data_IF_750032502593
#
_entry.id   IF_750032502593
#
_cell.length_a   1.000
_cell.length_b   1.000
_cell.length_c   1.000
_cell.angle_alpha   90.00
_cell.angle_beta   90.00
_cell.angle_gamma   90.00
#
_symmetry.space_group_name_H-M   'P 1'
#
loop_
_entity.id
_entity.type
_entity.pdbx_description
1 polymer ?
#
# COMPACT_ATOMS: atom_id res chain seq x y z
N UNK A 1 -2.69 -17.09 21.35
CA UNK A 1 -2.00 -17.27 19.91
C UNK A 1 -0.70 -16.85 20.41
N UNK A 2 0.51 -17.84 20.34
CA UNK A 2 1.71 -17.54 20.77
C UNK A 2 2.25 -16.28 19.14
N UNK A 3 2.67 -15.33 20.02
CA UNK A 3 3.53 -14.67 19.03
C UNK A 3 4.40 -15.42 18.46
N UNK A 4 5.14 -14.78 17.15
CA UNK A 4 5.62 -15.61 16.03
C UNK A 4 6.46 -14.52 15.36
N UNK A 5 7.48 -14.51 16.05
CA UNK A 5 8.64 -13.82 15.30
C UNK A 5 8.78 -13.67 13.82
N UNK A 6 8.91 -12.66 12.61
CA UNK A 6 9.78 -12.35 11.78
C UNK A 6 10.67 -13.47 11.52
N UNK A 7 11.71 -13.25 12.40
CA UNK A 7 12.78 -14.48 12.04
C UNK A 7 12.18 -16.18 12.23
N UNK A 8 11.29 -16.28 13.03
CA UNK A 8 11.16 -17.36 12.68
C UNK A 8 10.22 -18.10 11.80
N UNK A 9 9.17 -17.29 11.33
CA UNK A 9 8.58 -17.53 9.81
C UNK A 9 9.57 -17.50 8.29
N UNK A 10 10.18 -16.73 8.94
CA UNK A 10 11.66 -16.83 7.73
C UNK A 10 12.32 -18.08 7.55
N UNK A 11 12.81 -18.57 9.12
CA UNK A 11 13.03 -19.68 8.91
C UNK A 11 12.52 -20.56 8.29
N UNK A 12 11.11 -20.83 8.42
CA UNK A 12 10.23 -21.93 8.00
C UNK A 12 10.37 -21.74 6.19
N UNK A 13 10.18 -20.77 5.97
CA UNK A 13 10.41 -20.10 4.41
C UNK A 13 11.67 -20.56 4.11
N UNK A 14 12.67 -20.71 4.62
CA UNK A 14 14.43 -21.12 4.15
C UNK A 14 14.77 -22.50 4.26
N UNK A 15 13.88 -23.42 4.49
CA UNK A 15 13.65 -24.80 4.76
C UNK A 15 13.33 -25.41 3.43
N UNK A 16 13.10 -25.16 2.19
CA UNK A 16 12.73 -25.47 1.46
C UNK A 16 13.70 -24.68 0.21
N UNK A 17 14.11 -23.36 0.24
CA UNK A 17 14.99 -22.69 -0.44
C UNK A 17 16.15 -23.50 -1.08
N UNK A 18 16.25 -23.73 -2.27
CA UNK A 18 17.27 -24.16 -2.98
C UNK A 18 18.77 -23.03 -2.78
N UNK A 19 19.82 -23.33 -2.64
CA UNK A 19 21.33 -22.84 -2.96
C UNK A 19 21.66 -21.41 -3.99
N UNK A 20 20.36 -21.80 -4.63
CA UNK A 20 21.02 -20.48 -5.61
C UNK A 20 19.82 -19.69 -5.70
N UNK A 21 19.28 -19.80 -4.47
CA UNK A 21 17.49 -18.72 -4.74
C UNK A 21 17.83 -17.52 -3.46
N UNK A 22 16.96 -16.77 -2.52
CA UNK A 22 16.97 -15.84 -1.80
C UNK A 22 15.46 -16.34 -1.40
N UNK A 23 14.96 -16.06 -0.16
CA UNK A 23 13.38 -15.89 0.15
C UNK A 23 13.36 -14.75 0.66
N UNK A 24 11.74 -14.60 0.12
CA UNK A 24 11.05 -13.19 1.10
C UNK A 24 9.85 -14.21 1.30
N UNK A 25 9.08 -13.22 2.72
CA UNK A 25 8.11 -13.73 2.92
C UNK A 25 7.26 -12.49 3.12
N UNK A 26 6.16 -12.63 2.75
CA UNK A 26 4.78 -11.79 3.07
C UNK A 26 4.81 -11.13 4.63
N UNK A 27 4.98 -10.38 5.15
CA UNK A 27 4.39 -10.24 6.03
C UNK A 27 2.81 -10.85 6.94
N UNK A 28 1.92 -10.25 6.22
CA UNK A 28 1.09 -10.58 6.15
C UNK A 28 -0.28 -11.83 6.29
N UNK A 29 -0.32 -12.56 7.26
CA UNK A 29 -1.23 -13.95 7.32
C UNK A 29 -2.40 -14.21 7.35
N UNK A 30 -2.54 -14.73 5.86
CA UNK A 30 -4.14 -15.26 5.81
C UNK A 30 -4.40 -16.25 6.83
N UNK A 31 -5.83 -16.26 7.37
CA UNK A 31 -6.38 -17.31 8.68
C UNK A 31 -7.00 -18.02 8.07
N UNK A 32 -6.75 -19.18 8.21
CA UNK A 32 -8.15 -20.56 8.35
C UNK A 32 -8.38 -21.59 9.60
N UNK A 33 -9.42 -21.45 9.93
CA UNK A 33 -9.65 -22.05 11.03
C UNK A 33 -8.47 -21.57 12.23
N UNK A 34 -8.54 -20.79 12.63
CA UNK A 34 -7.27 -20.01 13.55
C UNK A 34 -5.58 -20.36 13.43
N UNK A 35 -5.51 -21.15 11.93
CA UNK A 35 -4.05 -21.04 11.19
C UNK A 35 -3.53 -20.04 10.32
N UNK A 36 -2.68 -19.55 10.90
CA UNK A 36 -1.83 -18.45 10.05
C UNK A 36 -1.04 -18.60 8.66
N UNK A 37 -1.60 -18.65 7.53
CA UNK A 37 -0.81 -18.82 6.27
C UNK A 37 0.34 -18.03 5.58
N UNK A 38 1.36 -17.87 5.15
CA UNK A 38 2.21 -16.98 4.92
C UNK A 38 2.40 -17.29 3.79
N UNK A 39 2.88 -16.51 2.54
CA UNK A 39 3.51 -16.90 0.98
C UNK A 39 5.28 -16.03 1.01
N UNK A 40 5.56 -17.58 0.38
CA UNK A 40 6.63 -17.31 0.73
C UNK A 40 7.54 -17.33 -1.04
N UNK A 41 7.97 -16.21 -1.30
CA UNK A 41 8.68 -15.98 -2.46
C UNK A 41 9.92 -16.70 -2.48
N UNK A 42 10.24 -17.70 -3.57
CA UNK A 42 11.62 -17.46 -3.73
C UNK A 42 12.16 -17.21 -4.94
N UNK A 43 13.47 -16.23 -5.11
CA UNK A 43 13.88 -15.20 -5.74
C UNK A 43 15.11 -16.32 -6.30
N UNK A 44 15.42 -15.75 -7.59
CA UNK A 44 16.72 -15.89 -8.19
C UNK A 44 18.16 -15.05 -7.26
N UNK A 45 19.02 -15.82 -7.00
CA UNK A 45 20.02 -14.57 -6.32
C UNK A 45 20.55 -13.31 -7.32
N UNK A 46 20.69 -13.96 -8.78
CA UNK A 46 21.03 -13.14 -9.98
C UNK A 46 20.20 -12.14 -10.48
N UNK A 47 18.92 -13.08 -10.85
CA UNK A 47 17.59 -12.01 -11.60
C UNK A 47 16.80 -11.50 -11.26
N UNK A 48 16.81 -11.73 -9.41
CA UNK A 48 15.83 -11.27 -8.54
C UNK A 48 14.39 -11.86 -9.27
N UNK A 49 14.27 -12.58 -10.17
CA UNK A 49 13.21 -13.24 -10.49
C UNK A 49 12.09 -14.01 -9.33
N UNK A 50 10.98 -13.97 -9.29
CA UNK A 50 10.00 -15.49 -8.43
C UNK A 50 10.30 -16.46 -9.08
N UNK A 51 11.03 -17.80 -8.75
CA UNK A 51 11.29 -18.57 -9.56
C UNK A 51 10.15 -19.78 -8.94
N UNK A 52 9.61 -19.61 -7.84
CA UNK A 52 8.65 -20.44 -7.12
C UNK A 52 7.96 -19.34 -5.80
N UNK A 53 6.82 -20.24 -5.86
CA UNK A 53 5.88 -19.65 -4.43
C UNK A 53 5.33 -20.67 -3.65
N UNK A 54 5.49 -21.03 -2.52
CA UNK A 54 4.89 -21.75 -1.48
C UNK A 54 4.08 -21.03 -0.13
N UNK A 55 3.26 -21.84 -0.12
CA UNK A 55 2.24 -21.37 1.34
C UNK A 55 3.00 -22.12 2.41
N UNK A 56 3.50 -21.57 3.83
CA UNK A 56 4.02 -21.71 4.82
C UNK A 56 3.04 -21.50 6.10
N UNK A 57 3.28 -22.26 6.82
CA UNK A 57 1.84 -21.87 7.80
C UNK A 57 2.96 -22.42 9.02
N UNK A 58 3.81 -21.40 10.30
CA UNK A 58 3.94 -21.96 11.83
C UNK A 58 3.09 -23.15 12.05
N UNK A 59 1.43 -23.12 12.22
CA UNK A 59 0.70 -24.12 12.57
C UNK A 59 0.65 -25.40 12.01
N UNK A 60 -0.41 -25.90 12.25
CA UNK A 60 -0.74 -27.28 11.92
C UNK A 60 -1.13 -27.37 10.33
N UNK A 61 -0.02 -27.77 9.55
CA UNK A 61 0.01 -27.89 8.05
C UNK A 61 -1.59 -28.66 7.59
N UNK A 62 -2.55 -27.86 7.35
CA UNK A 62 -3.77 -28.62 6.34
C UNK A 62 -3.63 -28.39 4.59
N UNK A 63 -2.95 -29.43 3.81
CA UNK A 63 -2.82 -28.68 2.41
C UNK A 63 -3.96 -28.29 1.82
N UNK A 64 -5.02 -28.44 2.39
CA UNK A 64 -5.90 -28.27 2.09
C UNK A 64 -6.23 -26.62 2.27
N UNK A 65 -6.32 -26.10 3.52
CA UNK A 65 -6.17 -24.98 3.71
C UNK A 65 -4.79 -24.47 2.93
N UNK A 66 -3.96 -24.74 3.28
CA UNK A 66 -2.50 -24.07 2.37
C UNK A 66 -3.52 -23.39 0.97
N UNK A 67 -3.75 -24.53 0.05
CA UNK A 67 -4.29 -24.20 -1.42
C UNK A 67 -5.83 -23.10 -1.08
N UNK A 68 -6.74 -22.97 -0.39
CA UNK A 68 -7.01 -22.20 0.36
C UNK A 68 -6.48 -20.71 0.12
N UNK A 69 -5.63 -20.91 0.94
CA UNK A 69 -4.86 -19.91 1.51
C UNK A 69 -4.43 -19.17 -0.07
N UNK A 70 -3.76 -19.92 -0.20
CA UNK A 70 -2.74 -19.42 -1.87
C UNK A 70 -3.80 -18.23 -2.70
N UNK A 71 -4.91 -18.19 -3.22
CA UNK A 71 -5.31 -17.08 -3.79
C UNK A 71 -5.69 -15.93 -3.02
N UNK A 72 -5.59 -16.20 -1.92
CA UNK A 72 -6.40 -14.09 -1.28
C UNK A 72 -4.90 -13.90 -1.39
N UNK A 73 -4.25 -15.13 -1.06
CA UNK A 73 -2.64 -13.91 -0.19
C UNK A 73 -2.01 -13.71 -1.49
N UNK A 74 -1.68 -14.33 -2.79
CA UNK A 74 -1.28 -13.96 -4.24
C UNK A 74 -1.96 -12.41 -4.41
N UNK A 75 -3.61 -12.47 -4.13
CA UNK A 75 -4.48 -11.04 -4.25
C UNK A 75 -4.19 -9.83 -3.62
N UNK A 76 -4.03 -9.93 -2.29
CA UNK A 76 -3.51 -9.53 -1.12
C UNK A 76 -2.07 -8.32 -1.63
N UNK A 77 -1.00 -9.58 -1.96
CA UNK A 77 0.30 -9.55 -2.20
C UNK A 77 0.54 -8.01 -3.17
N UNK A 78 -0.74 -8.48 -4.87
CA UNK A 78 -0.20 -7.60 -5.94
C UNK A 78 -1.43 -7.13 -5.41
N UNK A 79 -2.27 -6.64 -4.83
CA UNK A 79 -3.20 -5.60 -4.38
C UNK A 79 -2.16 -4.69 -3.13
N UNK A 80 -1.96 -4.84 -2.22
CA UNK A 80 -0.75 -4.22 -1.72
C UNK A 80 0.18 -3.57 -2.35
N UNK A 81 1.31 -4.60 -2.61
CA UNK A 81 2.24 -3.46 -3.71
C UNK A 81 1.83 -2.32 -5.06
N UNK A 82 0.55 -2.85 -5.63
CA UNK A 82 -0.38 -1.56 -6.51
C UNK A 82 -0.56 -0.46 -5.50
N UNK A 83 -0.67 -0.59 -3.96
CA UNK A 83 -1.56 0.18 -3.58
C UNK A 83 -0.29 0.78 -2.99
N UNK A 84 0.81 0.56 -2.36
CA UNK A 84 2.04 0.77 -1.97
C UNK A 84 2.92 2.20 -3.13
N UNK A 85 3.15 1.22 -4.39
CA UNK A 85 3.64 1.83 -5.23
C UNK A 85 2.64 2.56 -6.11
N UNK A 86 1.12 2.97 -6.23
CA UNK A 86 0.58 4.02 -6.55
C UNK A 86 0.34 5.26 -5.28
N UNK A 87 0.31 4.90 -4.55
CA UNK A 87 -0.32 5.57 -2.98
C UNK A 87 1.25 6.47 -2.85
N UNK A 88 2.27 5.91 -3.18
CA UNK A 88 3.45 6.29 -2.36
C UNK A 88 3.88 8.04 -3.65
N UNK A 89 4.09 7.30 -4.95
CA UNK A 89 4.13 8.58 -6.00
C UNK A 89 3.52 9.38 -6.05
N UNK A 90 1.94 9.78 -5.43
CA UNK A 90 0.55 10.51 -5.65
C UNK A 90 1.36 11.28 -4.04
N UNK A 91 1.49 10.76 -2.86
CA UNK A 91 1.58 11.34 -1.80
C UNK A 91 2.93 12.13 -1.87
N UNK A 92 3.98 11.86 -2.80
CA UNK A 92 5.28 12.63 -2.45
C UNK A 92 5.13 13.96 -3.49
N UNK A 93 4.08 13.93 -4.63
CA UNK A 93 3.66 14.81 -5.29
C UNK A 93 3.55 16.25 -4.64
N UNK A 94 4.12 17.73 -4.85
CA UNK A 94 4.46 18.62 -4.51
C UNK A 94 2.96 19.38 -4.80
N UNK A 95 2.34 19.97 -3.87
CA UNK A 95 1.10 20.73 -4.13
C UNK A 95 1.26 22.42 -3.89
N UNK A 96 2.10 22.92 -3.59
CA UNK A 96 3.03 24.14 -3.46
C UNK A 96 2.25 25.14 -4.87
N UNK A 97 2.18 24.68 -5.91
CA UNK A 97 1.93 25.18 -7.30
C UNK A 97 0.18 25.37 -6.80
N UNK A 98 -0.13 24.50 -6.55
CA UNK A 98 -1.97 24.41 -6.50
C UNK A 98 -2.14 24.73 -4.83
N UNK A 99 -1.08 25.18 -3.89
CA UNK A 99 -1.63 26.25 -2.77
C UNK A 99 -1.75 27.91 -3.36
N UNK A 100 -0.49 28.25 -4.35
CA UNK A 100 -0.24 28.98 -4.56
C UNK A 100 -1.17 29.62 -6.02
N UNK A 101 -2.47 28.51 -6.48
CA UNK A 101 -3.43 28.77 -7.19
C UNK A 101 -4.68 29.05 -6.34
N UNK A 102 -4.79 28.36 -5.39
CA UNK A 102 -5.74 28.29 -4.18
C UNK A 102 -5.91 29.95 -3.89
N UNK A 103 -4.44 30.45 -3.73
CA UNK A 103 -4.40 32.00 -3.07
C UNK A 103 -4.74 32.99 -3.86
N UNK A 104 -4.57 32.62 -4.95
CA UNK A 104 -4.60 33.85 -6.42
C UNK A 104 -6.12 34.22 -6.26
N UNK A 105 -6.53 32.51 -6.62
CA UNK A 105 -7.86 32.44 -6.90
C UNK A 105 -8.99 33.11 -5.96
N UNK A 106 -8.89 33.61 -4.43
CA UNK A 106 -9.18 33.36 -3.74
C UNK A 106 -8.86 35.28 -3.23
N UNK A 107 -7.87 35.49 -3.56
CA UNK A 107 -7.59 36.85 -3.56
C UNK A 107 -8.20 37.88 -4.87
N UNK A 108 -8.40 37.22 -6.32
CA UNK A 108 -9.03 37.83 -7.16
C UNK A 108 -10.42 37.98 -6.83
N UNK A 109 -11.08 36.68 -6.07
CA UNK A 109 -12.63 36.71 -6.08
C UNK A 109 -13.20 37.81 -4.93
N UNK A 110 -11.86 37.93 -3.88
CA UNK A 110 -12.40 38.87 -2.73
C UNK A 110 -11.73 40.17 -2.96
N UNK A 111 -11.26 40.64 -4.53
CA UNK A 111 -10.93 41.86 -4.71
C UNK A 111 -12.30 42.54 -5.08
N UNK A 112 -13.20 41.87 -5.36
CA UNK A 112 -14.02 42.35 -6.01
C UNK A 112 -14.30 43.06 -7.84
N UNK A 113 -12.95 43.02 -8.22
CA UNK A 113 -12.79 43.47 -9.63
C UNK A 113 -12.93 42.19 -11.12
N UNK A 114 -13.87 41.46 -10.43
CA UNK A 114 -14.44 40.51 -11.90
C UNK A 114 -15.59 40.96 -12.03
N UNK A 115 -15.97 40.50 -13.35
CA UNK A 115 -17.45 40.68 -13.62
C UNK A 115 -17.93 39.52 -13.71
N UNK A 116 -19.44 39.87 -13.35
CA UNK A 116 -20.21 38.50 -13.26
C UNK A 116 -20.49 37.58 -14.01
N UNK A 117 -19.79 37.57 -15.22
CA UNK A 117 -20.09 36.42 -15.95
C UNK A 117 -18.33 35.45 -15.31
N UNK A 118 -17.58 36.59 -15.08
CA UNK A 118 -16.40 35.76 -14.85
C UNK A 118 -16.16 35.38 -13.27
N UNK A 119 -17.44 35.54 -12.69
CA UNK A 119 -17.61 35.39 -11.04
C UNK A 119 -17.49 33.93 -10.87
N UNK A 120 -18.41 33.45 -11.44
CA UNK A 120 -19.58 32.16 -11.08
C UNK A 120 -18.30 31.03 -11.90
N UNK A 121 -17.48 31.24 -12.82
CA UNK A 121 -16.28 30.72 -13.36
C UNK A 121 -15.02 30.25 -12.02
N UNK A 122 -14.51 31.62 -11.66
CA UNK A 122 -13.18 31.39 -11.01
C UNK A 122 -13.71 30.77 -9.60
N UNK A 123 -14.78 31.01 -9.00
CA UNK A 123 -15.66 30.88 -7.79
C UNK A 123 -15.53 28.70 -7.74
N UNK A 124 -16.04 27.93 -9.26
CA UNK A 124 -16.36 27.30 -9.45
C UNK A 124 -14.27 26.89 -9.37
N UNK A 125 -13.80 27.10 -10.17
CA UNK A 125 -12.27 26.82 -9.73
C UNK A 125 -11.29 27.05 -8.93
N UNK A 126 -12.26 28.07 -8.13
CA UNK A 126 -11.38 27.73 -6.30
C UNK A 126 -12.17 26.55 -5.84
N UNK A 127 -13.30 26.31 -6.49
CA UNK A 127 -13.79 24.74 -5.42
C UNK A 127 -13.20 23.66 -5.64
N UNK A 128 -12.78 23.84 -7.22
CA UNK A 128 -11.88 22.14 -7.56
C UNK A 128 -10.57 22.37 -6.96
N UNK A 129 -9.78 23.33 -7.19
CA UNK A 129 -8.71 23.04 -6.50
C UNK A 129 -8.29 23.38 -4.93
N UNK A 130 -9.51 23.85 -3.97
CA UNK A 130 -9.45 23.20 -2.69
C UNK A 130 -9.83 21.62 -2.56
N UNK A 131 -10.79 20.90 -3.52
CA UNK A 131 -11.14 19.96 -3.20
C UNK A 131 -10.00 19.14 -3.31
N UNK A 132 -8.99 19.68 -4.47
CA UNK A 132 -7.86 18.59 -5.08
C UNK A 132 -7.04 18.78 -3.80
N UNK A 133 -7.03 19.83 -3.15
CA UNK A 133 -5.91 20.20 -2.12
C UNK A 133 -6.40 19.02 -1.04
N UNK A 134 -7.56 19.06 -0.33
CA UNK A 134 -8.05 18.10 0.42
C UNK A 134 -7.94 17.23 0.11
N UNK A 135 -8.49 16.38 -0.86
CA UNK A 135 -7.85 14.97 -0.88
C UNK A 135 -6.78 14.51 -1.24
N UNK A 136 -5.35 15.85 -1.11
CA UNK A 136 -4.24 15.40 -1.00
C UNK A 136 -3.63 15.21 0.38
N UNK A 137 -4.32 16.30 1.39
CA UNK A 137 -4.52 16.03 2.79
C UNK A 137 -5.08 14.28 3.00
N UNK A 138 -6.40 13.60 3.05
CA UNK A 138 -6.79 12.80 3.21
C UNK A 138 -6.26 11.79 2.49
N UNK A 139 -5.24 11.86 1.95
CA UNK A 139 -4.31 10.92 0.99
C UNK A 139 -2.78 10.31 2.14
N UNK A 140 -2.45 12.03 2.49
CA UNK A 140 -1.49 11.86 3.46
C UNK A 140 -1.99 11.48 5.06
N UNK A 141 -3.15 11.51 5.11
CA UNK A 141 -3.21 10.85 6.59
C UNK A 141 -3.18 9.34 6.79
N UNK A 142 -4.24 8.76 5.21
CA UNK A 142 -4.59 7.40 4.92
C UNK A 142 -2.70 6.71 5.09
N UNK A 143 -2.22 7.07 4.33
CA UNK A 143 -0.74 7.10 4.44
C UNK A 143 0.11 6.98 5.42
N UNK A 144 -0.34 7.47 6.41
CA UNK A 144 0.20 7.97 7.67
C UNK A 144 -0.10 6.78 8.80
N UNK A 145 -1.68 6.56 8.21
CA UNK A 145 -1.90 5.37 9.28
C UNK A 145 -1.48 3.74 8.94
N UNK A 146 -1.51 4.03 7.13
CA UNK A 146 -0.69 2.76 6.89
C UNK A 146 0.68 2.14 7.22
N UNK A 147 1.71 3.22 7.21
CA UNK A 147 2.77 2.96 7.58
C UNK A 147 2.99 3.26 9.01
N UNK A 148 1.70 3.16 10.08
CA UNK A 148 1.80 3.51 11.28
C UNK A 148 1.66 1.68 11.70
N UNK A 149 0.69 1.04 10.64
CA UNK A 149 0.23 -0.10 11.18
C UNK A 149 1.28 -0.82 10.88
N UNK A 150 2.21 -0.85 9.16
CA UNK A 150 3.54 -1.30 9.08
C UNK A 150 4.56 -1.80 10.20
N UNK A 151 4.57 -0.53 10.99
CA UNK A 151 5.52 -0.91 11.84
C UNK A 151 5.24 -1.75 12.85
N UNK A 152 4.12 -2.32 12.97
CA UNK A 152 3.61 -2.49 14.42
C UNK A 152 3.12 -4.05 13.67
N UNK A 153 3.90 -4.74 12.81
CA UNK A 153 4.25 -6.19 12.17
C UNK A 153 5.36 -6.37 11.65
#
# INVERSE_FOLDING_TARGET
MNQIDGNQILKLGKKHKKWNEDVTIEGFPYLINNNRYFLANYLGKLSKDVKNIAIITPDTMRKEDALKALKPLVYFSIAFDRLENNTKGRAELDFSVYEEIRDYLRNILNSGVLKTDLLAIYERSLKIIEKNLHLQEEMLALRGELLQLLKEY
#
